data_IF_680097292476
#
_entry.id   IF_680097292476
#
_cell.length_a   1.000
_cell.length_b   1.000
_cell.length_c   1.000
_cell.angle_alpha   90.00
_cell.angle_beta   90.00
_cell.angle_gamma   90.00
#
_symmetry.space_group_name_H-M   'P 1'
#
loop_
_entity.id
_entity.type
_entity.pdbx_description
1 polymer ?
#
# COMPACT_ATOMS: atom_id res chain seq x y z
N UNK A 1 3.91 -15.59 2.88
CA UNK A 1 4.17 -14.37 3.84
C UNK A 1 3.11 -13.07 3.27
N UNK A 2 2.49 -12.25 4.07
CA UNK A 2 1.34 -11.54 4.18
C UNK A 2 2.59 -10.42 4.41
N UNK A 3 2.24 -8.95 3.41
CA UNK A 3 2.94 -7.90 3.56
C UNK A 3 1.53 -6.32 4.27
N UNK A 4 1.46 -5.92 5.43
CA UNK A 4 0.57 -5.20 5.49
C UNK A 4 1.12 -3.57 6.35
N UNK A 5 0.38 -2.76 5.80
CA UNK A 5 1.32 -1.66 5.79
C UNK A 5 0.02 -0.48 5.75
N UNK A 6 0.20 0.52 6.77
CA UNK A 6 -0.45 1.36 6.63
C UNK A 6 0.03 2.93 7.08
N UNK A 7 -0.48 3.82 6.19
CA UNK A 7 -0.07 4.99 6.02
C UNK A 7 -0.94 6.43 6.58
N UNK A 8 -0.57 7.05 7.59
CA UNK A 8 -1.89 8.31 7.97
C UNK A 8 -0.93 9.60 8.10
N UNK A 9 -1.74 10.26 7.89
CA UNK A 9 -1.08 12.16 7.74
C UNK A 9 0.16 12.25 7.00
N UNK A 10 -0.01 12.09 6.05
CA UNK A 10 1.22 12.72 5.18
C UNK A 10 0.82 13.21 3.61
N UNK A 11 1.95 13.96 3.25
CA UNK A 11 1.21 15.00 1.82
C UNK A 11 1.73 14.05 0.56
N UNK A 12 2.59 13.22 0.92
CA UNK A 12 2.97 11.82 -0.55
C UNK A 12 3.78 10.71 0.18
N UNK A 13 2.87 10.02 -0.41
CA UNK A 13 3.38 8.18 0.30
C UNK A 13 3.97 7.80 -1.25
N UNK A 14 4.84 6.63 -1.25
CA UNK A 14 5.22 6.05 -2.16
C UNK A 14 6.40 4.55 -1.79
N UNK A 15 5.31 3.53 -2.09
CA UNK A 15 5.33 2.26 -1.37
C UNK A 15 5.73 1.11 -2.58
N UNK A 16 6.78 0.16 -2.58
CA UNK A 16 6.83 -1.30 -3.79
C UNK A 16 6.55 -2.47 -2.99
N UNK A 17 5.88 -3.59 -3.50
CA UNK A 17 6.17 -4.48 -3.15
C UNK A 17 6.37 -5.81 -3.81
N UNK A 18 7.17 -6.55 -3.51
CA UNK A 18 7.83 -7.12 -4.50
C UNK A 18 7.98 -8.90 -3.96
N UNK A 19 7.48 -9.63 -4.51
CA UNK A 19 7.74 -11.08 -4.55
C UNK A 19 6.73 -11.91 -3.30
N UNK A 20 6.05 -11.28 -2.89
CA UNK A 20 4.77 -11.38 -1.52
C UNK A 20 3.61 -11.80 -1.92
N UNK A 21 3.12 -12.61 -1.75
CA UNK A 21 1.67 -13.59 -2.25
C UNK A 21 0.82 -12.21 -1.77
N UNK A 22 0.48 -12.15 -0.53
CA UNK A 22 -0.51 -11.17 -0.34
C UNK A 22 -0.25 -10.01 0.44
N UNK A 23 -0.23 -8.49 -0.20
CA UNK A 23 -0.20 -7.58 0.12
C UNK A 23 -1.28 -6.59 0.49
N UNK A 24 -1.54 -6.27 1.96
CA UNK A 24 -2.59 -5.00 2.39
C UNK A 24 -2.13 -3.80 2.32
N UNK A 25 -3.01 -2.58 1.85
CA UNK A 25 -1.88 -1.64 2.25
C UNK A 25 -2.99 -0.40 2.21
N UNK A 26 -3.12 0.56 3.73
CA UNK A 26 -3.96 1.44 3.95
C UNK A 26 -3.65 2.91 3.82
N UNK A 27 -4.22 3.94 3.39
CA UNK A 27 -4.21 5.54 3.52
C UNK A 27 -5.01 6.21 4.28
N UNK A 28 -4.94 6.97 4.91
CA UNK A 28 -5.82 7.64 5.54
C UNK A 28 -5.27 9.05 6.08
N UNK A 29 -5.90 10.40 5.27
CA UNK A 29 -5.19 11.39 5.36
C UNK A 29 -4.07 11.95 4.38
N UNK A 30 -4.17 11.04 3.12
CA UNK A 30 -3.12 11.09 2.34
C UNK A 30 -3.45 11.39 0.77
N UNK A 31 -2.94 12.80 0.76
CA UNK A 31 -3.58 13.06 -0.36
C UNK A 31 -2.69 12.33 -2.31
N UNK A 32 -2.17 12.02 -1.82
CA UNK A 32 -0.97 11.43 -3.20
C UNK A 32 -0.08 10.28 -2.66
N UNK A 33 -0.78 9.40 -3.13
CA UNK A 33 -0.16 7.74 -2.86
C UNK A 33 0.12 6.96 -4.23
N UNK A 34 1.61 6.57 -4.51
CA UNK A 34 1.93 5.86 -5.46
C UNK A 34 2.81 4.84 -5.13
N UNK A 35 1.75 3.64 -5.47
CA UNK A 35 2.05 2.08 -4.93
C UNK A 35 2.17 1.03 -6.41
N UNK A 36 3.61 0.27 -6.04
CA UNK A 36 4.09 -0.33 -7.25
C UNK A 36 3.95 -1.96 -6.67
N UNK A 37 3.41 -3.15 -7.66
CA UNK A 37 3.74 -4.03 -7.08
C UNK A 37 4.14 -5.13 -8.28
N UNK A 38 5.26 -6.18 -7.61
CA UNK A 38 5.75 -6.90 -8.82
C UNK A 38 5.79 -8.60 -7.79
N UNK A 39 5.27 -9.13 -9.01
CA UNK A 39 5.32 -10.59 -8.33
C UNK A 39 4.01 -10.78 -7.21
N UNK A 40 3.28 -10.50 -7.22
CA UNK A 40 2.34 -10.13 -6.09
C UNK A 40 1.02 -11.06 -6.70
N UNK A 41 0.80 -12.03 -5.71
CA UNK A 41 -0.55 -13.03 -5.87
C UNK A 41 -1.91 -11.96 -5.40
N UNK A 42 -1.95 -11.19 -4.60
CA UNK A 42 -3.37 -10.38 -4.13
C UNK A 42 -2.85 -9.96 -3.54
N UNK A 43 -3.65 -8.63 -3.82
CA UNK A 43 -3.43 -6.78 -3.31
C UNK A 43 -4.40 -6.15 -3.04
N UNK A 44 -4.87 -6.04 -1.66
CA UNK A 44 -5.50 -5.15 -1.22
C UNK A 44 -5.26 -3.67 -1.01
N UNK A 45 -5.59 -2.97 -1.33
CA UNK A 45 -5.49 -1.20 -1.16
C UNK A 45 -7.11 -0.69 -0.88
N UNK A 46 -6.61 -0.02 0.46
CA UNK A 46 -7.94 0.89 0.86
C UNK A 46 -7.34 2.65 0.98
N UNK A 47 -8.18 3.12 0.95
CA UNK A 47 -8.28 4.64 0.49
C UNK A 47 -9.24 5.04 1.58
N UNK A 48 -8.75 5.80 2.96
CA UNK A 48 -9.76 7.20 3.73
C UNK A 48 -9.57 8.26 3.72
N UNK A 49 -10.28 9.36 4.05
CA UNK A 49 -9.75 10.31 4.31
C UNK A 49 -9.73 10.17 6.32
#
# INVERSE_FOLDING_TARGET
GVAVVSFSDGSVTVVSFSGVPVAVVSFSGVPVAVVSFTSIGVAVVSFSD
#
